data_IF_075120878785
#
_entry.id   IF_075120878785
#
_cell.length_a   1.000
_cell.length_b   1.000
_cell.length_c   1.000
_cell.angle_alpha   90.00
_cell.angle_beta   90.00
_cell.angle_gamma   90.00
#
_symmetry.space_group_name_H-M   'P 1'
#
loop_
_entity.id
_entity.type
_entity.pdbx_description
1 polymer ?
#
# COMPACT_ATOMS: atom_id res chain seq x y z
N UNK A 1 -2.22 1.16 -7.16
CA UNK A 1 -1.00 1.13 -8.03
C UNK A 1 -0.18 0.11 -7.18
N UNK A 2 0.62 -1.11 -7.96
CA UNK A 2 1.41 -2.43 -7.27
C UNK A 2 2.66 -1.81 -7.28
N UNK A 3 3.45 -2.44 -6.42
CA UNK A 3 5.20 -2.55 -6.41
C UNK A 3 5.53 -4.12 -5.84
N UNK A 4 6.42 -4.26 -6.64
CA UNK A 4 7.07 -5.49 -5.86
C UNK A 4 8.14 -5.45 -4.92
N UNK A 5 8.10 -5.69 -3.87
CA UNK A 5 8.64 -5.25 -2.54
C UNK A 5 8.49 -6.56 -1.48
N UNK A 6 9.31 -6.68 -0.66
CA UNK A 6 9.62 -7.31 0.23
C UNK A 6 8.47 -7.39 1.49
N UNK A 7 7.88 -8.18 1.86
CA UNK A 7 6.99 -8.11 3.14
C UNK A 7 7.25 -7.23 4.16
N UNK A 8 8.66 -7.34 4.72
CA UNK A 8 9.70 -6.11 5.85
C UNK A 8 8.99 -5.14 5.51
N UNK A 9 8.88 -4.30 4.24
CA UNK A 9 8.81 -3.27 3.89
C UNK A 9 7.49 -2.89 3.48
N UNK A 10 5.86 -3.60 4.10
CA UNK A 10 4.70 -3.47 4.07
C UNK A 10 4.29 -2.60 5.21
N UNK A 11 4.42 -2.93 6.21
CA UNK A 11 4.23 -2.41 7.59
C UNK A 11 4.76 -0.82 7.61
N UNK A 12 6.21 -1.02 6.84
CA UNK A 12 6.66 0.33 6.51
C UNK A 12 5.90 1.51 5.95
N UNK A 13 5.59 1.22 4.60
CA UNK A 13 4.78 1.67 4.03
C UNK A 13 3.22 2.11 4.55
N UNK A 14 2.42 1.03 5.39
CA UNK A 14 1.06 1.84 6.46
C UNK A 14 1.83 3.09 6.81
N UNK A 15 2.48 2.89 7.75
CA UNK A 15 2.96 3.68 8.40
C UNK A 15 3.34 5.34 7.82
N UNK A 16 4.31 5.01 6.99
CA UNK A 16 3.81 6.61 6.26
C UNK A 16 2.95 7.19 5.51
N UNK A 17 2.07 6.17 5.12
CA UNK A 17 0.71 6.46 4.44
C UNK A 17 -0.47 7.23 5.64
N UNK A 18 -0.33 6.87 7.08
CA UNK A 18 -1.09 7.08 8.25
C UNK A 18 -0.43 8.63 8.44
N UNK A 19 1.21 8.69 8.61
CA UNK A 19 2.09 9.97 8.98
C UNK A 19 1.33 11.07 7.93
N UNK A 20 1.23 10.53 6.79
CA UNK A 20 0.44 11.60 6.05
C UNK A 20 -1.09 12.11 5.68
N UNK A 21 -1.46 11.69 6.83
CA UNK A 21 -3.10 11.28 6.71
C UNK A 21 -3.35 10.83 5.28
N UNK A 22 -3.10 10.09 4.66
CA UNK A 22 -3.70 9.44 3.68
C UNK A 22 -4.25 7.92 4.00
N UNK A 23 -5.81 7.75 4.13
CA UNK A 23 -6.38 6.24 4.12
C UNK A 23 -6.14 5.83 3.23
N UNK A 24 -6.05 4.14 3.65
CA UNK A 24 -5.83 3.25 2.57
C UNK A 24 -7.60 2.33 2.40
N UNK A 25 -8.12 2.57 0.75
CA UNK A 25 -9.53 2.06 0.83
C UNK A 25 -9.42 0.60 0.53
N UNK A 26 -8.46 0.02 0.14
CA UNK A 26 -8.34 -1.21 -0.38
C UNK A 26 -6.66 -1.74 -0.46
N UNK A 27 -6.32 -2.72 -0.29
CA UNK A 27 -5.01 -2.94 -0.36
C UNK A 27 -5.08 -4.91 -0.97
N UNK A 28 -4.39 -4.95 -1.67
CA UNK A 28 -3.86 -6.92 -2.02
C UNK A 28 -2.52 -6.92 -2.45
N UNK A 29 -2.00 -8.48 -1.84
CA UNK A 29 -1.07 -8.99 -1.49
C UNK A 29 -1.19 -10.35 -2.52
N UNK A 30 -0.31 -10.03 -3.24
CA UNK A 30 -0.11 -11.36 -4.03
C UNK A 30 1.51 -12.29 -4.41
N UNK A 31 2.01 -13.31 -4.78
CA UNK A 31 2.95 -13.58 -4.73
C UNK A 31 3.39 -13.78 -6.55
N UNK A 32 3.91 -13.10 -7.06
CA UNK A 32 4.09 -12.96 -8.54
C UNK A 32 5.78 -13.89 -8.93
N UNK A 33 5.98 -14.76 -8.80
CA UNK A 33 7.46 -15.44 -8.63
C UNK A 33 7.77 -15.78 -7.74
N UNK A 34 9.01 -15.05 -7.62
CA UNK A 34 9.79 -15.06 -6.13
C UNK A 34 9.15 -13.45 -5.80
N UNK A 35 8.43 -12.75 -6.63
CA UNK A 35 8.52 -11.37 -6.00
C UNK A 35 7.20 -11.38 -5.01
N UNK A 36 6.67 -10.65 -3.80
CA UNK A 36 5.79 -9.62 -3.34
C UNK A 36 5.18 -8.76 -3.93
N UNK A 37 3.70 -8.90 -4.90
CA UNK A 37 3.37 -7.19 -5.09
C UNK A 37 2.19 -7.51 -4.24
N UNK A 38 2.73 -6.23 -3.91
CA UNK A 38 1.90 -5.30 -3.29
C UNK A 38 1.27 -3.98 -3.99
N UNK A 39 -0.09 -4.10 -3.70
CA UNK A 39 -1.07 -3.10 -4.28
C UNK A 39 -1.96 -2.49 -3.09
N UNK A 40 -2.31 -1.03 -3.74
CA UNK A 40 -2.38 0.11 -2.67
C UNK A 40 -3.63 0.38 -3.31
N UNK A 41 -4.76 1.07 -2.92
CA UNK A 41 -5.65 1.66 -3.15
C UNK A 41 -5.97 2.99 -2.09
N UNK A 42 -5.60 4.31 -2.28
CA UNK A 42 -5.28 5.31 -1.65
C UNK A 42 -7.20 6.12 -1.71
N UNK A 43 -7.91 6.40 -0.67
CA UNK A 43 -8.96 7.02 -0.06
C UNK A 43 -8.52 8.45 -1.35
N UNK A 44 -9.17 8.84 -1.94
CA UNK A 44 -9.29 10.22 -2.36
C UNK A 44 -9.90 11.44 -1.46
N UNK A 45 -9.18 12.04 -0.67
CA UNK A 45 -9.69 12.80 -0.18
C UNK A 45 -10.61 14.00 -0.35
N UNK A 46 -11.97 13.60 0.12
CA UNK A 46 -13.15 14.32 -0.60
C UNK A 46 -12.65 15.73 -0.72
N UNK A 47 -12.85 16.57 -2.15
CA UNK A 47 -12.64 17.95 -1.57
C UNK A 47 -13.99 18.06 -1.93
N UNK A 48 -14.15 18.81 -0.54
CA UNK A 48 -16.03 19.31 -0.23
C UNK A 48 -15.81 20.95 -0.44
#
# INVERSE_FOLDING_TARGET
MALKTLWEAVPSAFTRLAERNVSVSRFSLSVEGDDLLFTLQLETPHEG
#
